data_IF_052160905128
#
_entry.id   IF_052160905128
#
_cell.length_a   1.000
_cell.length_b   1.000
_cell.length_c   1.000
_cell.angle_alpha   90.00
_cell.angle_beta   90.00
_cell.angle_gamma   90.00
#
_symmetry.space_group_name_H-M   'P 1'
#
loop_
_entity.id
_entity.type
_entity.pdbx_description
1 polymer ?
#
# COMPACT_ATOMS: atom_id res chain seq x y z
N UNK A 1 -22.30 55.84 6.09
CA UNK A 1 -22.22 56.30 7.34
C UNK A 1 -20.71 56.07 7.82
N UNK A 2 -19.59 56.34 7.98
CA UNK A 2 -18.42 55.41 8.75
C UNK A 2 -18.22 55.39 9.99
N UNK A 3 -17.84 54.61 10.54
CA UNK A 3 -16.53 54.91 11.34
C UNK A 3 -15.52 53.44 11.41
N UNK A 4 -14.43 54.47 11.73
CA UNK A 4 -13.61 53.40 11.49
C UNK A 4 -12.65 53.52 12.69
N UNK A 5 -11.97 52.46 13.60
CA UNK A 5 -10.93 52.51 14.48
C UNK A 5 -10.14 50.99 14.18
N UNK A 6 -8.67 51.43 14.02
CA UNK A 6 -8.15 50.41 13.63
C UNK A 6 -7.22 50.72 15.29
N UNK A 7 -6.31 49.75 15.85
CA UNK A 7 -5.31 49.73 16.59
C UNK A 7 -3.58 49.65 16.35
N UNK A 8 -2.41 49.80 16.64
CA UNK A 8 -1.10 49.92 15.75
C UNK A 8 -0.48 49.04 16.77
N UNK A 9 0.61 48.18 16.69
CA UNK A 9 1.84 48.07 16.90
C UNK A 9 2.81 49.27 17.68
N UNK A 10 3.29 48.55 18.85
CA UNK A 10 4.86 49.49 19.56
C UNK A 10 6.11 49.19 18.62
N UNK A 11 6.06 50.53 18.52
CA UNK A 11 7.99 50.62 18.10
C UNK A 11 8.75 51.38 19.21
N UNK A 12 10.16 50.92 19.40
CA UNK A 12 11.02 51.71 20.10
C UNK A 12 11.66 51.05 21.31
N UNK A 13 13.25 51.01 21.28
CA UNK A 13 14.12 51.99 20.63
C UNK A 13 15.59 51.44 20.07
N UNK A 14 15.80 51.67 18.87
CA UNK A 14 17.44 51.15 18.79
C UNK A 14 18.33 51.77 19.17
N UNK A 15 19.41 51.44 18.99
CA UNK A 15 20.82 52.09 19.62
C UNK A 15 21.61 50.93 18.35
N UNK A 16 23.23 51.38 17.80
CA UNK A 16 23.91 51.26 16.64
C UNK A 16 25.17 50.11 17.20
N UNK A 17 25.58 49.51 16.52
CA UNK A 17 26.95 48.72 16.63
C UNK A 17 27.89 48.94 17.22
N UNK A 18 29.40 48.28 16.79
CA UNK A 18 29.64 47.04 16.28
C UNK A 18 30.33 45.77 16.96
N UNK A 19 30.72 44.82 16.07
CA UNK A 19 31.62 43.56 16.00
C UNK A 19 32.50 43.16 16.46
N UNK A 20 32.58 42.46 17.28
CA UNK A 20 33.89 41.46 17.17
C UNK A 20 33.52 40.02 17.68
N UNK A 21 33.96 38.73 17.26
CA UNK A 21 35.08 37.53 17.97
C UNK A 21 34.37 37.04 18.97
N UNK A 22 34.04 36.06 19.22
CA UNK A 22 34.66 34.48 20.19
C UNK A 22 33.39 33.66 20.92
N UNK A 23 33.93 32.76 20.39
CA UNK A 23 33.67 31.42 20.73
C UNK A 23 32.22 30.57 21.81
N UNK A 24 32.17 29.72 20.89
CA UNK A 24 30.92 28.37 21.66
C UNK A 24 31.75 28.32 22.91
N UNK A 25 30.27 28.19 24.09
CA UNK A 25 30.68 26.72 23.98
C UNK A 25 28.94 26.02 24.17
N UNK A 26 28.63 24.66 23.23
CA UNK A 26 28.21 23.08 23.54
C UNK A 26 27.50 23.11 25.38
N UNK A 27 26.30 23.11 24.81
CA UNK A 27 25.69 22.58 26.20
C UNK A 27 24.03 21.29 25.33
N UNK A 28 24.91 20.41 25.88
CA UNK A 28 24.09 19.30 24.94
C UNK A 28 22.88 18.72 26.17
N UNK A 29 21.95 18.64 25.97
CA UNK A 29 20.47 18.24 25.92
C UNK A 29 19.96 17.42 25.35
N UNK A 30 20.36 15.61 25.55
CA UNK A 30 19.30 14.84 24.66
C UNK A 30 17.81 14.49 25.50
N UNK A 31 17.34 14.85 24.77
CA UNK A 31 15.66 14.55 24.81
C UNK A 31 14.99 13.71 23.72
N UNK A 32 15.15 12.09 23.68
CA UNK A 32 14.71 11.33 23.06
C UNK A 32 12.99 11.45 22.79
N UNK A 33 12.67 12.36 21.94
CA UNK A 33 11.05 11.82 21.42
C UNK A 33 11.05 11.02 20.40
N UNK A 34 10.60 9.81 20.72
CA UNK A 34 9.76 9.15 20.00
C UNK A 34 8.52 9.57 19.15
N UNK A 35 9.05 10.02 17.38
CA UNK A 35 7.63 10.61 16.74
C UNK A 35 8.01 9.57 15.60
N UNK A 36 6.92 8.53 15.24
CA UNK A 36 6.49 8.33 13.85
C UNK A 36 7.12 9.43 12.90
N UNK A 37 7.71 9.32 12.04
CA UNK A 37 8.33 10.18 11.39
C UNK A 37 6.92 10.44 9.94
N UNK A 38 6.55 11.14 10.15
CA UNK A 38 5.14 11.40 8.71
C UNK A 38 6.10 12.33 8.35
N UNK A 39 6.07 12.28 6.92
CA UNK A 39 6.84 12.53 5.83
C UNK A 39 5.91 13.42 4.50
N UNK A 40 6.04 14.68 4.55
CA UNK A 40 5.39 15.81 3.97
C UNK A 40 5.99 15.83 2.53
N UNK A 41 5.40 15.51 1.10
CA UNK A 41 6.23 15.03 0.29
C UNK A 41 6.66 16.50 -0.13
N UNK A 42 8.09 16.73 -0.33
CA UNK A 42 8.82 17.59 -1.49
C UNK A 42 8.20 17.08 -3.14
N UNK A 43 7.30 17.81 -3.84
CA UNK A 43 7.39 17.59 -4.99
C UNK A 43 8.67 17.28 -6.21
N UNK A 44 8.69 16.02 -6.29
CA UNK A 44 10.25 16.13 -7.21
C UNK A 44 8.94 15.47 -8.57
N UNK A 45 8.92 15.99 -9.71
CA UNK A 45 8.57 15.71 -11.06
C UNK A 45 8.71 14.15 -11.34
N UNK A 46 8.22 13.05 -10.79
CA UNK A 46 8.59 11.72 -11.02
C UNK A 46 7.67 11.55 -12.22
N UNK A 47 8.70 11.45 -14.01
CA UNK A 47 8.14 11.12 -14.38
C UNK A 47 7.39 10.23 -14.16
N UNK A 48 5.66 9.71 -14.64
CA UNK A 48 5.19 8.28 -14.43
C UNK A 48 5.76 7.49 -15.54
N UNK A 49 6.21 6.14 -14.84
CA UNK A 49 7.15 4.53 -16.38
C UNK A 49 5.49 4.73 -17.21
N UNK A 50 6.11 4.95 -17.91
CA UNK A 50 5.04 4.08 -19.44
C UNK A 50 4.43 3.07 -18.64
N UNK A 51 2.48 3.20 -19.15
CA UNK A 51 2.05 1.89 -18.73
C UNK A 51 2.89 0.89 -19.28
N UNK A 52 3.36 0.83 -20.91
CA UNK A 52 3.88 0.48 -21.94
C UNK A 52 5.09 -0.36 -21.25
N UNK A 53 5.99 -0.19 -20.22
CA UNK A 53 6.85 -1.05 -20.06
C UNK A 53 6.79 -2.19 -20.10
N UNK A 54 7.17 -3.71 -20.40
CA UNK A 54 6.31 -5.03 -20.44
C UNK A 54 7.17 -5.75 -19.12
N UNK A 55 5.90 -5.63 -18.56
CA UNK A 55 5.88 -6.53 -17.30
C UNK A 55 5.29 -8.16 -17.92
N UNK A 56 5.43 -8.57 -16.72
CA UNK A 56 5.23 -9.89 -16.84
C UNK A 56 3.99 -10.51 -16.80
N UNK A 57 3.22 -10.23 -15.55
CA UNK A 57 1.95 -10.29 -14.96
C UNK A 57 1.42 -9.33 -15.49
N UNK A 58 0.97 -9.81 -16.90
CA UNK A 58 0.43 -8.34 -17.58
C UNK A 58 -1.27 -9.07 -17.48
N UNK A 59 -1.77 -10.11 -17.76
CA UNK A 59 -3.26 -10.53 -18.00
C UNK A 59 -3.63 -10.67 -16.22
N UNK A 60 -5.14 -11.09 -16.21
CA UNK A 60 -5.90 -11.68 -14.61
C UNK A 60 -5.73 -13.11 -14.82
N UNK A 61 -6.05 -13.59 -16.20
CA UNK A 61 -5.65 -15.39 -16.42
C UNK A 61 -3.80 -15.75 -15.95
N UNK A 62 -2.96 -14.74 -16.16
CA UNK A 62 -1.71 -15.37 -15.70
C UNK A 62 -1.37 -15.19 -14.55
N UNK A 63 -2.31 -14.02 -13.56
CA UNK A 63 -2.14 -14.05 -12.19
C UNK A 63 -3.22 -15.24 -11.92
N UNK A 64 -4.06 -15.58 -12.12
CA UNK A 64 -4.79 -17.06 -11.52
C UNK A 64 -3.74 -18.30 -11.45
N UNK A 65 -3.37 -18.65 -12.96
CA UNK A 65 -2.50 -19.68 -12.60
C UNK A 65 -1.45 -19.76 -11.50
N UNK A 66 -0.45 -18.60 -11.22
CA UNK A 66 0.16 -18.00 -10.64
C UNK A 66 -0.46 -18.36 -8.96
N UNK A 67 -1.65 -18.01 -8.58
CA UNK A 67 -2.23 -18.01 -7.46
C UNK A 67 -2.47 -19.74 -7.20
N UNK A 68 -3.04 -20.17 -8.33
CA UNK A 68 -3.10 -22.01 -8.16
C UNK A 68 -2.33 -22.42 -7.37
N UNK A 69 -1.07 -22.10 -7.90
CA UNK A 69 -0.37 -23.29 -7.46
C UNK A 69 0.77 -22.74 -6.30
N UNK A 70 0.70 -21.47 -6.60
CA UNK A 70 2.01 -20.18 -5.47
C UNK A 70 1.53 -20.38 -4.10
N UNK A 71 -0.38 -20.15 -4.03
CA UNK A 71 -1.00 -19.40 -2.70
C UNK A 71 -0.72 -20.28 -2.07
N UNK A 72 -0.90 -22.00 -2.38
CA UNK A 72 -0.34 -22.79 -1.53
C UNK A 72 0.82 -23.01 -0.62
N UNK A 73 1.92 -22.50 -1.23
CA UNK A 73 3.40 -22.57 -1.00
C UNK A 73 3.28 -21.13 -0.56
N UNK A 74 2.65 -19.98 -0.62
CA UNK A 74 2.75 -18.77 -0.18
C UNK A 74 2.41 -18.69 1.05
N UNK A 75 0.98 -19.27 1.62
CA UNK A 75 0.20 -18.72 3.01
C UNK A 75 0.99 -19.88 3.73
N UNK A 76 1.77 -21.09 3.61
CA UNK A 76 2.21 -21.76 4.35
C UNK A 76 3.93 -21.90 4.41
N UNK A 77 4.17 -21.52 3.94
CA UNK A 77 6.02 -21.49 3.86
C UNK A 77 6.50 -20.22 3.46
N UNK A 78 5.92 -18.68 2.96
CA UNK A 78 6.39 -17.74 2.75
C UNK A 78 5.76 -16.60 3.77
N UNK A 79 4.64 -16.31 3.97
CA UNK A 79 3.50 -15.41 4.75
C UNK A 79 4.26 -15.52 6.48
N UNK A 80 4.23 -16.65 6.98
CA UNK A 80 4.96 -17.26 8.41
C UNK A 80 6.65 -16.06 8.50
N UNK A 81 7.52 -15.82 7.38
CA UNK A 81 8.43 -14.96 7.55
C UNK A 81 8.70 -13.72 6.77
N UNK A 82 7.43 -13.34 5.99
CA UNK A 82 7.59 -12.13 5.05
C UNK A 82 6.50 -11.50 5.44
N UNK A 83 4.85 -11.60 5.65
CA UNK A 83 4.04 -11.03 5.73
C UNK A 83 3.61 -11.60 7.44
N UNK A 84 3.71 -10.96 8.30
CA UNK A 84 3.81 -11.65 9.54
C UNK A 84 2.06 -11.10 10.48
N UNK A 85 1.48 -11.08 11.21
CA UNK A 85 0.25 -11.03 11.45
C UNK A 85 0.73 -9.94 12.11
N UNK A 86 1.80 -9.40 12.75
CA UNK A 86 2.15 -8.03 13.36
C UNK A 86 2.71 -7.40 12.43
N UNK A 87 3.26 -7.68 11.52
CA UNK A 87 3.08 -7.01 9.99
C UNK A 87 1.70 -6.23 9.20
N UNK A 88 0.72 -7.12 9.43
CA UNK A 88 -0.36 -6.82 8.97
C UNK A 88 -0.91 -5.99 10.10
N UNK A 89 -1.18 -5.65 11.21
CA UNK A 89 -1.42 -5.44 11.58
C UNK A 89 -1.17 -3.69 12.27
N UNK A 90 0.31 -3.77 11.97
CA UNK A 90 0.95 -2.31 11.77
C UNK A 90 0.54 -1.58 10.90
N UNK A 91 -0.04 -2.08 9.52
CA UNK A 91 -0.47 -1.80 8.18
C UNK A 91 -1.59 -1.70 8.02
N UNK A 92 -2.42 -2.49 8.54
CA UNK A 92 -3.94 -1.85 9.30
C UNK A 92 -4.21 -0.74 10.17
N UNK A 93 -3.00 -0.44 10.64
CA UNK A 93 -3.26 0.81 11.62
C UNK A 93 -4.03 1.86 10.97
N UNK A 94 -3.11 2.34 10.00
CA UNK A 94 -3.65 4.17 9.05
C UNK A 94 -4.98 3.36 8.89
N UNK A 95 -5.66 2.44 8.58
CA UNK A 95 -6.67 2.33 8.11
C UNK A 95 -8.10 2.62 9.09
N UNK A 96 -7.53 3.01 10.11
CA UNK A 96 -8.44 3.78 11.35
C UNK A 96 -9.63 2.85 11.52
N UNK A 97 -10.33 1.51 11.85
CA UNK A 97 -11.02 1.03 11.80
C UNK A 97 -11.79 0.60 13.56
N UNK A 98 -11.77 2.17 13.75
CA UNK A 98 -12.03 2.37 15.58
C UNK A 98 -13.42 2.72 16.19
N UNK A 99 -14.12 1.99 14.97
CA UNK A 99 -15.36 1.69 15.36
C UNK A 99 -16.20 0.46 14.45
N UNK A 100 -17.08 -0.47 15.44
CA UNK A 100 -16.80 -2.23 14.94
C UNK A 100 -18.57 -1.90 14.51
N UNK A 101 -19.11 -0.83 14.20
CA UNK A 101 -20.45 -0.67 13.30
C UNK A 101 -19.76 -0.44 12.11
N UNK A 102 -18.75 0.10 11.84
CA UNK A 102 -18.39 0.44 9.63
C UNK A 102 -18.39 -0.54 9.22
N UNK A 103 -19.32 -0.06 8.13
CA UNK A 103 -19.21 -1.10 6.50
C UNK A 103 -17.19 -0.94 6.31
N UNK A 104 -17.49 -2.15 5.81
CA UNK A 104 -15.64 -2.53 5.70
C UNK A 104 -15.55 -3.26 4.28
N UNK A 105 -15.10 -2.70 3.21
CA UNK A 105 -15.11 -3.91 2.28
C UNK A 105 -13.28 -4.32 2.21
N UNK A 106 -12.99 -5.49 2.33
CA UNK A 106 -11.45 -6.30 1.69
C UNK A 106 -11.11 -6.26 0.19
N UNK A 107 -11.07 -5.67 -0.86
CA UNK A 107 -10.65 -5.54 -1.65
C UNK A 107 -9.37 -6.35 -2.34
N UNK A 108 -9.72 -7.58 -3.49
CA UNK A 108 -8.57 -8.62 -3.62
C UNK A 108 -7.85 -9.51 -1.96
N UNK A 109 -9.27 -9.89 -1.03
CA UNK A 109 -8.73 -10.10 0.43
C UNK A 109 -8.24 -11.27 0.12
N UNK A 110 -8.41 -12.36 -0.81
CA UNK A 110 -7.61 -13.40 -1.02
C UNK A 110 -8.20 -14.69 -0.23
N UNK A 111 -7.04 -15.20 0.56
CA UNK A 111 -7.69 -16.20 1.69
C UNK A 111 -8.12 -15.44 2.77
N UNK A 112 -8.26 -14.27 3.18
CA UNK A 112 -8.58 -13.70 4.36
C UNK A 112 -7.97 -13.07 4.96
N UNK A 113 -6.21 -13.03 4.60
CA UNK A 113 -5.57 -12.97 5.58
C UNK A 113 -5.46 -11.31 6.63
N UNK A 114 -5.81 -10.57 5.49
CA UNK A 114 -5.79 -9.17 5.85
C UNK A 114 -7.28 -9.01 6.49
N UNK A 115 -8.59 -9.57 6.05
CA UNK A 115 -9.51 -9.48 6.29
C UNK A 115 -9.87 -10.58 7.60
N UNK A 116 -8.84 -11.37 8.42
CA UNK A 116 -8.52 -11.35 9.77
C UNK A 116 -8.50 -10.89 10.96
N UNK A 117 -7.70 -9.67 10.28
CA UNK A 117 -6.69 -8.71 10.78
C UNK A 117 -8.18 -7.21 11.27
N UNK A 118 -9.06 -7.52 9.99
CA UNK A 118 -10.09 -6.52 10.40
C UNK A 118 -11.03 -6.52 10.71
N UNK A 119 -11.41 -7.95 11.23
CA UNK A 119 -12.46 -8.12 12.07
C UNK A 119 -12.15 -8.70 13.71
N UNK A 120 -10.86 -8.09 13.77
CA UNK A 120 -10.47 -7.74 15.23
C UNK A 120 -11.22 -6.63 15.88
N UNK A 121 -11.48 -5.60 14.84
CA UNK A 121 -11.79 -4.51 15.15
C UNK A 121 -13.60 -3.94 14.37
N UNK A 122 -13.82 -4.94 13.30
CA UNK A 122 -15.08 -4.63 12.89
C UNK A 122 -15.94 -5.82 12.86
N UNK A 123 -17.48 -6.06 13.48
CA UNK A 123 -18.25 -6.96 13.56
C UNK A 123 -18.25 -7.39 12.06
N UNK A 124 -18.08 -8.65 12.07
CA UNK A 124 -18.03 -9.14 10.80
C UNK A 124 -19.24 -9.51 9.91
N UNK A 125 -20.17 -9.09 10.45
CA UNK A 125 -21.71 -8.62 9.48
C UNK A 125 -21.57 -7.38 8.91
N UNK A 126 -20.43 -6.55 9.18
CA UNK A 126 -20.40 -5.26 8.66
C UNK A 126 -19.13 -5.63 7.29
N UNK A 127 -18.49 -6.15 7.45
CA UNK A 127 -17.23 -6.51 6.62
C UNK A 127 -17.38 -7.51 5.23
N UNK A 128 -17.16 -6.89 4.08
CA UNK A 128 -17.44 -7.79 2.72
C UNK A 128 -15.64 -8.05 2.79
N UNK A 129 -15.77 -9.35 2.10
CA UNK A 129 -14.48 -9.56 1.42
C UNK A 129 -15.02 -9.82 -0.23
N UNK A 130 -14.39 -9.19 -1.08
CA UNK A 130 -14.09 -9.64 -2.66
C UNK A 130 -12.94 -9.80 -2.74
N UNK A 131 -13.25 -10.78 -3.98
CA UNK A 131 -11.50 -11.23 -4.54
C UNK A 131 -12.07 -12.28 -5.71
N UNK A 132 -10.78 -11.74 -7.15
CA UNK A 132 -11.50 -12.25 -8.41
C UNK A 132 -11.24 -14.47 -7.94
N UNK A 133 -10.87 -14.59 -7.28
CA UNK A 133 -10.26 -16.12 -7.53
C UNK A 133 -11.12 -17.05 -6.72
N UNK A 134 -11.73 -17.69 -7.03
CA UNK A 134 -12.72 -18.31 -6.32
C UNK A 134 -12.36 -19.32 -5.54
N UNK A 135 -10.58 -19.65 -5.43
CA UNK A 135 -10.12 -20.76 -5.12
C UNK A 135 -9.80 -20.58 -3.67
N UNK A 136 -9.11 -18.95 -3.97
CA UNK A 136 -9.07 -18.10 -2.37
C UNK A 136 -10.29 -17.84 -1.86
N UNK A 137 -11.46 -17.36 -2.22
CA UNK A 137 -12.38 -17.50 -1.31
C UNK A 137 -12.99 -18.75 -0.76
N UNK A 138 -12.91 -19.95 -1.56
CA UNK A 138 -12.92 -21.16 -0.74
C UNK A 138 -12.70 -21.11 0.64
N UNK A 139 -10.94 -20.90 0.17
CA UNK A 139 -9.72 -21.32 1.31
C UNK A 139 -10.75 -19.93 2.86
N UNK A 140 -11.20 -18.67 2.27
CA UNK A 140 -11.35 -17.58 3.44
C UNK A 140 -12.55 -18.16 3.92
N UNK A 141 -13.79 -19.07 3.06
CA UNK A 141 -15.16 -19.62 3.59
C UNK A 141 -14.64 -20.63 4.76
N UNK A 142 -13.65 -21.28 4.72
CA UNK A 142 -13.11 -22.32 5.89
C UNK A 142 -12.60 -22.05 6.68
N UNK A 143 -12.35 -20.56 7.27
CA UNK A 143 -12.09 -19.95 8.39
C UNK A 143 -12.88 -19.67 9.27
N UNK A 144 -13.12 -19.96 10.61
CA UNK A 144 -14.27 -20.06 11.46
C UNK A 144 -14.40 -18.34 12.10
N UNK A 145 -12.78 -17.61 12.20
CA UNK A 145 -12.67 -16.51 12.62
C UNK A 145 -13.56 -15.31 11.38
N UNK A 146 -13.63 -16.15 10.19
CA UNK A 146 -14.46 -15.24 9.06
C UNK A 146 -15.99 -15.27 8.68
N UNK A 147 -16.73 -16.21 10.05
CA UNK A 147 -17.65 -16.30 9.74
C UNK A 147 -18.63 -15.33 10.11
N UNK A 148 -19.87 -14.90 9.09
CA UNK A 148 -20.56 -14.04 9.22
C UNK A 148 -20.20 -13.08 8.00
N UNK A 149 -18.39 -12.38 7.66
CA UNK A 149 -18.46 -11.78 6.50
C UNK A 149 -18.98 -12.14 5.35
N UNK A 150 -19.05 -11.57 4.36
CA UNK A 150 -19.95 -11.48 3.33
C UNK A 150 -18.60 -11.20 2.08
N UNK A 151 -19.15 -12.84 1.57
CA UNK A 151 -17.27 -13.20 0.62
C UNK A 151 -17.65 -13.69 -0.59
N UNK A 152 -17.33 -12.59 -1.29
CA UNK A 152 -18.02 -12.88 -2.98
C UNK A 152 -16.91 -12.77 -4.26
N UNK A 153 -17.29 -13.21 -4.86
CA UNK A 153 -16.05 -13.19 -6.35
C UNK A 153 -16.87 -11.66 -6.85
N UNK A 154 -15.66 -10.95 -7.26
CA UNK A 154 -15.14 -9.52 -7.88
C UNK A 154 -13.83 -9.20 -8.97
N UNK A 155 -13.75 -8.14 -9.88
CA UNK A 155 -12.91 -7.27 -10.15
C UNK A 155 -12.51 -6.21 -9.25
N UNK A 156 -11.40 -5.76 -8.67
CA UNK A 156 -11.08 -4.85 -7.65
C UNK A 156 -11.28 -3.76 -9.02
N UNK A 157 -11.31 -3.88 -10.17
CA UNK A 157 -11.11 -2.51 -11.36
C UNK A 157 -13.01 -2.20 -11.95
N UNK A 158 -13.49 -3.19 -11.54
CA UNK A 158 -15.12 -2.82 -11.63
C UNK A 158 -16.01 -3.31 -10.46
N UNK A 159 -16.18 -2.62 -9.64
CA UNK A 159 -16.58 -3.11 -7.71
C UNK A 159 -17.87 -3.08 -8.06
N UNK A 160 -18.70 -4.18 -7.68
CA UNK A 160 -20.51 -4.53 -7.28
C UNK A 160 -21.05 -4.12 -6.33
N UNK A 161 -20.97 -2.54 -6.56
CA UNK A 161 -21.29 -1.54 -4.84
C UNK A 161 -21.77 -0.67 -5.76
N UNK A 162 -22.88 0.15 -5.03
CA UNK A 162 -23.18 1.35 -5.31
C UNK A 162 -22.18 2.27 -4.56
N UNK A 163 -22.07 3.96 -5.30
CA UNK A 163 -21.28 4.79 -4.91
C UNK A 163 -21.45 5.15 -3.80
N UNK A 164 -20.64 5.63 -2.77
CA UNK A 164 -20.91 5.69 -1.19
C UNK A 164 -21.38 4.95 -0.21
N UNK A 165 -20.84 3.65 -0.27
CA UNK A 165 -21.27 2.21 0.23
C UNK A 165 -20.75 2.09 1.81
N UNK A 166 -19.10 2.25 1.72
CA UNK A 166 -18.41 1.92 2.99
C UNK A 166 -17.78 3.04 3.84
N UNK A 167 -17.62 2.81 4.66
CA UNK A 167 -16.88 4.04 5.74
C UNK A 167 -15.24 3.56 5.84
N UNK A 168 -14.93 2.27 5.23
CA UNK A 168 -13.46 1.98 4.74
C UNK A 168 -13.44 1.05 4.00
N UNK A 169 -12.19 1.62 2.75
CA UNK A 169 -12.08 0.54 2.11
C UNK A 169 -9.96 -0.18 1.82
N UNK A 170 -10.03 -1.34 2.15
CA UNK A 170 -8.92 -1.43 2.16
C UNK A 170 -9.05 -2.60 1.14
N UNK A 171 -7.87 -2.74 0.80
CA UNK A 171 -7.33 -3.42 0.04
C UNK A 171 -5.29 -3.99 0.26
N UNK A 172 -4.72 -5.31 0.00
CA UNK A 172 -3.60 -5.91 0.82
C UNK A 172 -3.10 -6.67 -0.09
N UNK A 173 -1.87 -6.37 -0.70
CA UNK A 173 -1.24 -7.14 -1.54
C UNK A 173 -2.03 -7.73 -3.02
N UNK A 174 -2.84 -6.86 -3.54
CA UNK A 174 -3.40 -7.06 -4.71
C UNK A 174 -3.22 -6.44 -5.93
N UNK A 175 -3.03 -5.29 -5.49
CA UNK A 175 -2.86 -3.74 -6.68
C UNK A 175 -1.32 -4.32 -7.63
N UNK A 176 -0.18 -5.20 -6.90
CA UNK A 176 0.48 -5.60 -7.71
C UNK A 176 0.14 -6.52 -9.17
N UNK A 177 -1.37 -6.87 -8.86
CA UNK A 177 -1.84 -8.09 -10.04
C UNK A 177 -2.78 -7.30 -10.91
N UNK A 178 -3.12 -5.69 -10.37
CA UNK A 178 -3.91 -5.14 -11.72
C UNK A 178 -3.52 -4.46 -12.66
N UNK A 179 -4.20 -4.70 -14.18
CA UNK A 179 -4.00 -4.44 -15.06
C UNK A 179 -3.72 -2.79 -15.40
N UNK A 180 -4.65 -1.94 -14.72
CA UNK A 180 -4.89 -0.75 -14.19
C UNK A 180 -5.18 -0.13 -12.78
N UNK A 181 -4.03 0.06 -12.34
CA UNK A 181 -4.16 -0.07 -11.11
C UNK A 181 -5.11 1.79 -10.79
N UNK A 182 -4.77 2.63 -11.78
CA UNK A 182 -5.78 3.90 -11.53
C UNK A 182 -7.04 4.22 -11.75
N UNK A 183 -7.92 2.71 -12.05
CA UNK A 183 -8.85 2.19 -12.49
C UNK A 183 -9.46 1.62 -10.71
N UNK A 184 -8.61 0.86 -10.47
CA UNK A 184 -8.89 0.17 -9.10
C UNK A 184 -8.97 1.42 -7.66
N UNK A 185 -8.08 2.34 -8.03
CA UNK A 185 -8.33 3.41 -7.49
C UNK A 185 -9.66 4.27 -7.16
N UNK A 186 -10.33 4.64 -8.63
CA UNK A 186 -10.95 5.08 -9.23
C UNK A 186 -12.40 4.47 -8.43
N UNK A 187 -12.24 2.56 -8.22
CA UNK A 187 -13.56 2.48 -7.78
C UNK A 187 -13.46 2.26 -6.28
N UNK A 188 -12.04 2.29 -5.82
CA UNK A 188 -11.92 2.42 -4.49
C UNK A 188 -12.66 3.81 -4.07
N UNK A 189 -12.44 5.22 -4.91
CA UNK A 189 -12.84 6.92 -4.55
C UNK A 189 -14.32 6.36 -4.52
N UNK A 190 -15.18 5.75 -5.26
CA UNK A 190 -16.66 5.77 -6.33
C UNK A 190 -17.23 5.00 -4.45
N UNK A 191 -16.98 3.86 -4.34
CA UNK A 191 -17.32 3.28 -3.32
C UNK A 191 -17.24 3.59 -1.71
N UNK A 192 -16.08 4.46 -1.36
CA UNK A 192 -15.91 4.80 -0.11
C UNK A 192 -16.96 6.40 -0.26
N UNK A 193 -17.32 6.09 1.22
CA UNK A 193 -18.64 7.69 1.50
C UNK A 193 -17.79 8.81 1.72
N UNK A 194 -18.33 9.77 1.70
CA UNK A 194 -18.19 11.26 2.34
C UNK A 194 -17.24 11.11 3.89
N UNK A 195 -16.40 11.61 3.62
CA UNK A 195 -15.74 11.09 4.86
C UNK A 195 -14.82 10.19 5.31
N UNK A 196 -15.12 9.03 4.47
CA UNK A 196 -14.61 7.66 4.52
C UNK A 196 -13.33 7.61 3.88
N UNK A 197 -12.40 6.54 4.32
CA UNK A 197 -10.83 6.23 3.98
C UNK A 197 -10.70 5.28 3.16
N UNK A 198 -10.36 5.17 2.61
CA UNK A 198 -9.37 4.23 1.30
C UNK A 198 -7.84 3.90 2.06
N UNK A 199 -7.78 2.84 2.17
CA UNK A 199 -6.10 2.09 3.00
C UNK A 199 -5.58 0.69 1.98
N UNK A 200 -4.71 1.34 0.98
CA UNK A 200 -3.92 0.29 0.40
C UNK A 200 -2.92 -0.38 0.27
N UNK A 201 -2.33 -1.43 1.02
CA UNK A 201 -1.34 -1.93 0.99
C UNK A 201 -0.82 -2.81 0.11
N UNK A 202 0.63 -2.05 -0.43
CA UNK A 202 1.44 -3.02 -1.54
C UNK A 202 2.65 -3.15 -1.15
N UNK A 203 3.45 -3.59 -2.28
CA UNK A 203 5.03 -3.74 -2.23
C UNK A 203 5.47 -2.44 -3.29
N UNK A 204 6.52 -1.86 -2.07
CA UNK A 204 7.42 -0.79 -2.88
C UNK A 204 8.36 -1.17 -3.92
N UNK A 205 8.53 -0.43 -4.97
CA UNK A 205 9.82 -0.47 -5.67
C UNK A 205 11.02 -0.51 -4.86
N UNK A 206 12.13 -1.59 -5.13
CA UNK A 206 13.28 -1.55 -4.20
C UNK A 206 14.06 -0.33 -4.89
N UNK A 207 15.29 -0.17 -3.79
CA UNK A 207 16.42 0.88 -4.34
C UNK A 207 17.44 -0.20 -4.88
N UNK A 208 17.57 -1.41 -4.86
CA UNK A 208 18.91 -2.16 -4.96
C UNK A 208 18.64 -2.45 -6.41
N UNK A 209 19.89 -2.04 -7.28
CA UNK A 209 19.47 -2.48 -8.99
C UNK A 209 19.27 -4.40 -8.62
N UNK A 210 20.04 -4.91 -8.45
CA UNK A 210 19.47 -6.44 -9.02
C UNK A 210 17.95 -6.44 -8.48
N UNK A 211 17.94 -6.14 -7.35
CA UNK A 211 15.74 -6.52 -7.07
C UNK A 211 15.12 -5.53 -8.10
N UNK A 212 15.36 -3.95 -8.04
CA UNK A 212 14.95 -3.92 -9.27
C UNK A 212 14.76 -4.67 -10.58
N UNK A 213 15.69 -4.68 -11.39
CA UNK A 213 15.72 -5.67 -12.49
C UNK A 213 14.66 -7.10 -11.92
N UNK A 214 14.84 -7.33 -10.87
CA UNK A 214 13.68 -8.31 -10.68
C UNK A 214 12.12 -7.97 -10.81
N UNK A 215 12.38 -7.16 -9.70
CA UNK A 215 11.22 -6.41 -9.76
C UNK A 215 10.48 -5.96 -11.26
N UNK A 216 10.99 -5.27 -11.84
CA UNK A 216 10.20 -4.75 -13.08
C UNK A 216 9.79 -5.60 -14.37
N UNK A 217 10.80 -6.67 -14.10
CA UNK A 217 10.12 -8.44 -14.87
C UNK A 217 9.32 -9.08 -14.24
N UNK A 218 8.94 -9.22 -12.89
CA UNK A 218 7.91 -9.86 -12.44
C UNK A 218 6.37 -9.54 -12.25
N UNK A 219 6.11 -8.38 -11.56
CA UNK A 219 4.85 -8.12 -11.53
C UNK A 219 4.80 -6.45 -11.14
N UNK A 220 3.89 -5.36 -10.72
CA UNK A 220 3.66 -4.13 -10.88
C UNK A 220 4.27 -4.15 -8.78
N UNK A 221 5.60 -3.21 -8.95
CA UNK A 221 6.12 -2.73 -7.93
C UNK A 221 5.95 -1.14 -8.21
N UNK A 222 5.00 -0.65 -7.33
CA UNK A 222 4.99 1.09 -7.39
C UNK A 222 5.92 1.71 -6.52
N UNK A 223 6.21 2.47 -7.03
CA UNK A 223 7.31 3.66 -6.09
C UNK A 223 5.69 4.73 -5.14
N UNK A 224 6.82 4.93 -4.28
CA UNK A 224 5.45 5.92 -3.17
C UNK A 224 5.17 7.04 -3.80
N UNK A 225 5.77 7.79 -4.44
CA UNK A 225 5.14 8.53 -5.62
C UNK A 225 3.63 8.19 -6.07
N UNK A 226 4.32 7.13 -7.32
CA UNK A 226 2.86 6.34 -8.05
C UNK A 226 1.35 6.38 -7.07
N UNK A 227 1.57 5.60 -5.76
CA UNK A 227 0.95 5.77 -4.86
C UNK A 227 0.15 6.52 -4.81
N UNK A 228 0.73 7.49 -4.38
CA UNK A 228 0.79 9.19 -4.03
C UNK A 228 -0.12 9.93 -5.22
N UNK A 229 0.45 9.43 -6.12
CA UNK A 229 -0.09 10.16 -7.48
C UNK A 229 -2.06 9.22 -7.93
N UNK A 230 -1.78 8.07 -7.43
CA UNK A 230 -3.29 7.52 -7.95
C UNK A 230 -3.95 7.83 -7.09
N UNK A 231 -4.09 8.25 -5.72
CA UNK A 231 -5.16 8.36 -4.63
C UNK A 231 -5.89 9.82 -4.87
N UNK A 232 -4.19 10.99 -5.18
CA UNK A 232 -5.01 12.31 -5.44
C UNK A 232 -5.49 12.47 -6.75
N UNK A 233 -4.62 11.98 -7.71
CA UNK A 233 -5.90 11.72 -9.19
C UNK A 233 -7.47 11.40 -9.00
N UNK A 234 -7.60 10.36 -8.38
CA UNK A 234 -8.80 9.51 -8.23
C UNK A 234 -9.63 10.72 -7.33
N UNK A 235 -9.12 11.62 -6.35
CA UNK A 235 -10.09 12.94 -6.19
C UNK A 235 -9.83 12.64 -4.49
N UNK A 236 -8.92 11.57 -3.71
CA UNK A 236 -8.81 11.37 -2.85
C UNK A 236 -7.92 13.00 -1.51
N UNK A 237 -8.13 12.94 -0.55
CA UNK A 237 -7.34 14.31 0.16
C UNK A 237 -6.59 13.58 1.38
N UNK A 238 -5.86 14.38 1.94
CA UNK A 238 -5.08 13.91 3.27
C UNK A 238 -4.43 12.53 2.83
N UNK A 239 -3.63 12.61 2.19
CA UNK A 239 -3.28 11.44 1.51
C UNK A 239 -1.87 11.21 2.31
N UNK A 240 -1.90 10.20 3.03
CA UNK A 240 -0.68 9.80 3.58
C UNK A 240 -0.20 8.44 3.21
N UNK A 241 1.25 8.17 3.83
CA UNK A 241 1.61 7.23 3.53
C UNK A 241 2.57 6.23 4.47
N UNK A 242 2.66 5.27 5.13
CA UNK A 242 3.42 4.73 6.18
C UNK A 242 4.06 3.39 5.57
N UNK A 243 5.65 3.37 5.88
CA UNK A 243 6.38 2.41 5.22
C UNK A 243 6.05 1.32 6.24
N UNK A 244 5.69 -0.36 5.59
CA UNK A 244 5.89 -1.41 6.37
C UNK A 244 6.90 -2.37 6.18
N UNK A 245 7.24 -2.93 7.24
CA UNK A 245 8.51 -4.27 6.95
C UNK A 245 8.01 -4.96 8.34
N UNK A 246 8.82 -6.05 8.48
CA UNK A 246 8.58 -7.01 9.25
C UNK A 246 9.73 -6.37 10.56
N UNK A 247 8.96 -6.44 11.54
CA UNK A 247 9.85 -5.93 13.01
C UNK A 247 11.52 -6.58 13.53
N UNK A 248 11.84 -7.54 12.55
CA UNK A 248 13.07 -8.00 12.55
C UNK A 248 14.13 -7.41 11.64
N UNK A 249 13.67 -6.66 10.48
CA UNK A 249 14.42 -5.73 10.02
C UNK A 249 14.89 -4.12 10.46
N UNK A 250 16.16 -4.66 10.79
CA UNK A 250 17.00 -3.21 11.19
C UNK A 250 17.86 -2.63 9.83
N UNK A 251 17.00 -1.84 9.39
CA UNK A 251 17.47 -0.96 8.37
C UNK A 251 17.29 0.64 7.78
N UNK A 252 18.02 1.36 7.57
CA UNK A 252 17.73 2.50 6.76
C UNK A 252 17.59 2.20 5.19
N UNK A 253 16.62 3.19 4.46
CA UNK A 253 16.40 2.63 3.13
C UNK A 253 17.89 3.17 2.33
N UNK A 254 18.82 2.71 2.84
CA UNK A 254 20.06 2.83 1.83
C UNK A 254 20.72 1.77 1.64
N UNK A 255 20.11 0.53 1.76
CA UNK A 255 20.00 -1.00 1.75
C UNK A 255 19.75 -2.08 1.12
N UNK A 256 18.33 -1.52 0.70
CA UNK A 256 17.34 -1.97 -0.34
C UNK A 256 16.42 -2.63 -0.58
N UNK A 257 15.66 -3.10 0.92
CA UNK A 257 14.54 -3.55 0.45
C UNK A 257 13.64 -3.13 1.61
N UNK A 258 12.69 -2.26 0.96
CA UNK A 258 11.37 -1.51 1.76
C UNK A 258 10.36 -2.60 0.87
N UNK A 259 9.81 -3.22 2.18
CA UNK A 259 9.49 -4.76 2.01
C UNK A 259 7.34 -3.99 1.40
N UNK A 260 7.27 -3.16 1.87
CA UNK A 260 5.54 -2.22 1.31
C UNK A 260 5.83 -0.98 1.98
N UNK A 261 4.03 -0.71 1.30
CA UNK A 261 3.60 0.98 2.05
C UNK A 261 2.30 0.83 2.65
N UNK A 262 1.59 1.25 3.42
CA UNK A 262 0.08 1.75 3.31
C UNK A 262 -0.06 3.11 3.29
N UNK A 263 -0.83 3.34 2.18
CA UNK A 263 -1.62 4.57 1.81
C UNK A 263 -2.71 4.66 1.89
N UNK A 264 -2.99 5.98 2.38
CA UNK A 264 -4.23 6.02 2.97
C UNK A 264 -4.94 7.58 1.87
N UNK A 265 -6.44 7.73 1.91
CA UNK A 265 -6.54 8.82 1.81
C UNK A 265 -8.09 9.08 2.01
N UNK A 266 -8.70 10.26 2.33
CA UNK A 266 -9.99 10.37 2.95
C UNK A 266 -10.50 11.16 1.50
N UNK A 267 -11.91 10.52 1.45
CA UNK A 267 -13.24 11.28 0.32
C UNK A 267 -14.00 11.66 1.23
N UNK A 268 -13.24 13.44 0.78
CA UNK A 268 -14.49 14.41 1.35
C UNK A 268 -15.90 14.91 0.09
N UNK A 269 -15.97 14.40 -0.63
CA UNK A 269 -17.64 15.11 -1.60
C UNK A 269 -18.26 13.42 -1.83
N UNK A 270 -19.29 13.85 -2.34
CA UNK A 270 -19.70 12.66 -2.58
C UNK A 270 -20.07 12.16 -4.15
N UNK A 271 -20.35 11.32 -4.61
CA UNK A 271 -19.95 10.67 -6.39
C UNK A 271 -19.27 10.10 -6.61
N UNK A 272 -18.99 9.90 -7.97
CA UNK A 272 -18.05 9.40 -8.32
C UNK A 272 -16.09 10.39 -8.55
N UNK A 273 -15.40 9.80 -8.52
CA UNK A 273 -14.34 10.30 -8.66
C UNK A 273 -14.21 11.68 -9.89
N UNK A 274 -13.37 12.87 -9.91
CA UNK A 274 -12.93 13.88 -10.82
C UNK A 274 -12.25 12.89 -12.02
N UNK A 275 -11.49 12.14 -11.84
CA UNK A 275 -10.47 11.58 -12.87
C UNK A 275 -11.20 10.91 -14.02
N UNK A 276 -11.17 11.45 -15.06
CA UNK A 276 -11.54 10.59 -16.54
C UNK A 276 -10.97 9.28 -17.14
N UNK A 277 -11.21 8.47 -17.02
CA UNK A 277 -10.17 7.09 -17.73
C UNK A 277 -10.80 6.72 -19.30
N UNK A 278 -10.15 6.53 -19.98
CA UNK A 278 -10.12 5.81 -21.06
C UNK A 278 -11.41 4.40 -20.86
N UNK A 279 -11.06 3.79 -21.99
CA UNK A 279 -11.92 2.13 -21.88
C UNK A 279 -10.74 1.29 -21.42
N UNK A 280 -10.76 0.30 -20.46
CA UNK A 280 -10.28 -0.34 -20.03
C UNK A 280 -9.36 -0.80 -20.79
N UNK A 281 -8.22 -0.81 -20.20
CA UNK A 281 -6.71 -1.17 -20.92
C UNK A 281 -6.63 -2.74 -21.81
N UNK A 282 -7.60 -3.28 -20.83
CA UNK A 282 -7.17 -5.20 -20.72
C UNK A 282 -8.72 -5.54 -21.47
N UNK A 283 -8.63 -6.40 -22.76
CA UNK A 283 -9.28 -7.43 -23.36
C UNK A 283 -9.01 -8.63 -22.51
N UNK A 284 -9.77 -9.22 -21.57
CA UNK A 284 -10.39 -10.43 -20.60
C UNK A 284 -9.75 -11.60 -21.49
N UNK A 285 -10.50 -11.69 -23.47
CA UNK A 285 -11.03 -12.53 -24.00
C UNK A 285 -9.55 -13.24 -24.67
N UNK A 286 -8.68 -12.15 -24.60
CA UNK A 286 -7.07 -12.30 -25.73
C UNK A 286 -7.19 -13.57 -25.07
N UNK A 287 -6.48 -14.30 -26.29
CA UNK A 287 -5.86 -15.83 -26.20
C UNK A 287 -4.60 -15.59 -26.23
N UNK A 288 -4.09 -15.85 -24.55
CA UNK A 288 -2.26 -15.85 -24.22
C UNK A 288 -1.69 -17.23 -25.07
N UNK A 289 -1.03 -16.74 -26.00
CA UNK A 289 -0.14 -17.37 -26.79
C UNK A 289 0.78 -18.86 -25.68
N UNK A 290 0.58 -20.04 -25.68
CA UNK A 290 1.08 -20.94 -24.47
C UNK A 290 2.80 -20.93 -24.63
N UNK A 291 3.43 -21.13 -25.79
CA UNK A 291 4.81 -20.32 -26.05
C UNK A 291 5.38 -19.17 -25.21
N UNK A 292 4.42 -18.51 -25.10
CA UNK A 292 4.65 -17.16 -24.67
C UNK A 292 4.11 -17.01 -22.99
N UNK A 293 3.27 -17.98 -22.84
CA UNK A 293 2.94 -18.15 -21.46
C UNK A 293 3.72 -19.23 -20.89
N UNK A 294 4.47 -20.36 -21.34
CA UNK A 294 5.51 -20.77 -20.62
C UNK A 294 6.85 -20.04 -20.48
N UNK A 295 7.76 -19.15 -21.23
CA UNK A 295 8.36 -18.55 -21.28
C UNK A 295 8.24 -17.50 -20.09
N UNK A 296 7.32 -16.65 -20.53
CA UNK A 296 6.79 -16.53 -18.66
C UNK A 296 7.17 -16.57 -17.77
N UNK A 297 6.04 -17.71 -17.21
CA UNK A 297 5.85 -18.77 -16.21
C UNK A 297 7.64 -19.13 -15.35
N UNK A 298 8.28 -19.50 -16.61
CA UNK A 298 9.93 -19.69 -16.18
C UNK A 298 10.37 -18.83 -15.41
N UNK A 299 10.59 -17.29 -16.18
CA UNK A 299 11.31 -15.77 -16.03
C UNK A 299 10.19 -16.04 -14.40
N UNK A 300 8.93 -15.95 -14.35
CA UNK A 300 8.61 -15.33 -13.29
C UNK A 300 8.64 -16.11 -12.20
N UNK A 301 8.81 -17.13 -12.26
CA UNK A 301 9.36 -18.60 -11.16
C UNK A 301 10.20 -17.95 -10.58
N UNK A 302 11.63 -17.37 -11.73
CA UNK A 302 13.10 -16.83 -11.25
C UNK A 302 12.40 -15.80 -10.59
N UNK A 303 12.40 -14.77 -10.95
CA UNK A 303 12.12 -13.77 -10.08
C UNK A 303 11.21 -14.03 -8.92
N UNK A 304 10.36 -14.60 -8.76
CA UNK A 304 9.79 -14.84 -7.34
C UNK A 304 10.40 -15.60 -6.53
N UNK A 305 11.36 -16.42 -7.42
CA UNK A 305 12.62 -17.15 -6.21
C UNK A 305 13.76 -16.15 -5.56
N UNK A 306 13.83 -15.18 -6.11
CA UNK A 306 14.83 -14.27 -5.77
C UNK A 306 14.44 -13.45 -5.02
N UNK A 307 12.66 -12.98 -4.38
CA UNK A 307 11.99 -12.48 -3.98
C UNK A 307 12.03 -13.02 -2.64
N UNK A 308 11.44 -14.59 -2.66
CA UNK A 308 11.54 -15.35 -1.36
C UNK A 308 13.20 -15.66 -0.61
N UNK A 309 14.30 -15.52 -1.44
CA UNK A 309 15.67 -15.95 -0.97
C UNK A 309 16.16 -14.61 -0.08
N UNK A 310 16.00 -13.60 -0.87
CA UNK A 310 16.52 -12.36 -0.62
C UNK A 310 16.07 -12.09 1.05
N UNK A 311 14.63 -12.21 1.66
CA UNK A 311 14.61 -12.00 2.92
C UNK A 311 14.73 -13.15 3.97
N UNK A 312 15.01 -14.47 3.24
CA UNK A 312 15.30 -15.32 4.17
C UNK A 312 17.04 -15.46 4.66
N UNK A 313 17.75 -15.14 3.43
CA UNK A 313 19.07 -14.33 3.94
C UNK A 313 19.05 -13.53 4.58
N UNK A 314 18.20 -12.21 4.55
CA UNK A 314 18.33 -11.07 5.59
C UNK A 314 18.35 -11.41 7.14
N UNK A 315 16.73 -12.63 7.11
CA UNK A 315 16.49 -13.19 8.56
C UNK A 315 17.81 -13.79 9.21
N UNK A 316 18.58 -14.86 8.26
CA UNK A 316 19.55 -15.53 8.84
C UNK A 316 20.51 -14.29 9.11
N UNK A 317 21.19 -13.40 8.52
CA UNK A 317 21.77 -12.25 8.75
C UNK A 317 21.25 -11.70 9.84
N UNK A 318 20.42 -10.98 10.24
CA UNK A 318 19.07 -10.95 11.66
C UNK A 318 19.65 -11.60 12.64
N UNK A 319 20.22 -13.13 12.36
CA UNK A 319 20.44 -13.60 13.78
C UNK A 319 21.42 -13.92 13.76
N UNK A 320 23.05 -13.13 12.86
CA UNK A 320 24.05 -13.90 13.14
C UNK A 320 24.73 -12.64 13.28
N UNK A 321 23.66 -11.15 13.17
CA UNK A 321 24.19 -9.84 13.20
C UNK A 321 24.01 -8.83 14.67
N UNK A 322 25.57 -8.88 15.69
CA UNK A 322 24.65 -7.98 16.92
C UNK A 322 24.04 -7.29 16.37
N UNK A 323 23.01 -7.30 17.23
CA UNK A 323 21.95 -6.31 17.94
C UNK A 323 22.01 -5.02 18.18
N UNK A 324 21.58 -3.63 17.29
CA UNK A 324 21.96 -2.73 17.32
C UNK A 324 23.14 -1.92 16.03
N UNK A 325 23.57 -2.86 15.35
CA UNK A 325 24.53 -2.92 13.74
C UNK A 325 23.08 -3.26 12.68
N UNK A 326 23.64 -2.36 11.77
CA UNK A 326 22.40 -2.45 10.40
C UNK A 326 22.58 -3.32 9.70
N UNK A 327 22.00 -4.13 9.25
CA UNK A 327 22.00 -5.18 8.35
C UNK A 327 21.34 -4.84 6.83
#
# INVERSE_FOLDING_TARGET
MACSTTFRVPSGLGFLGPSKIGRNPLRNKGGVRSGAKYVAPTCAVSSARPASQPRFIQHKKEAFWFYRFLSVVYDHVINPGHWTEDMRDDALGPAELYDNEFKVVDVGGGTGFTTLGIVKHVDNDNVTLLDQSPHQIEKARQKEALKGVSIMEGDAEDLPFPTDTFDRYVSAGSIEYWPDPQRGIKEAYRVVKPGGLACLIGPVHPTFWLSRFFADMWMLFPTEEEYIEWFTKAGFEDVKLKRIGPKWYRGVRRHGLIMGCSVTGVKRASGDSPLQLGPKAEDVEEQVNLLAFLFRFAIGTICASYYVLVPIYMWIKDQVVPKGQPI
#
